data_IF_563059880837
#
_entry.id   IF_563059880837
#
_cell.length_a   1.000
_cell.length_b   1.000
_cell.length_c   1.000
_cell.angle_alpha   90.00
_cell.angle_beta   90.00
_cell.angle_gamma   90.00
#
_symmetry.space_group_name_H-M   'P 1'
#
loop_
_entity.id
_entity.type
_entity.pdbx_description
1 polymer ?
#
# COMPACT_ATOMS: atom_id res chain seq x y z
N UNK A 1 -9.73 34.80 44.47
CA UNK A 1 -8.35 33.58 44.02
C UNK A 1 -9.25 32.75 43.23
N UNK A 2 -9.73 32.71 42.00
CA UNK A 2 -10.53 31.44 41.08
C UNK A 2 -9.43 30.76 40.76
N UNK A 3 -9.49 29.52 41.24
CA UNK A 3 -8.69 28.48 40.33
C UNK A 3 -8.72 28.47 38.56
N UNK A 4 -7.49 28.54 38.48
CA UNK A 4 -7.64 28.34 36.92
C UNK A 4 -7.48 26.91 36.76
N UNK A 5 -8.66 25.77 36.08
CA UNK A 5 -8.81 24.80 35.62
C UNK A 5 -7.55 24.67 34.07
N UNK A 6 -6.22 23.76 34.61
CA UNK A 6 -5.22 23.08 33.91
C UNK A 6 -6.16 22.88 32.58
N UNK A 7 -6.69 23.65 31.65
CA UNK A 7 -6.80 22.50 30.28
C UNK A 7 -5.48 21.95 30.29
N UNK A 8 -5.73 20.45 29.93
CA UNK A 8 -4.92 19.05 29.83
C UNK A 8 -4.21 19.53 28.07
N UNK A 9 -3.37 19.38 27.33
CA UNK A 9 -3.38 19.53 25.97
C UNK A 9 -4.22 18.44 25.50
N UNK A 10 -5.22 19.21 24.37
CA UNK A 10 -6.02 18.52 23.73
C UNK A 10 -5.29 17.42 22.67
N UNK A 11 -6.00 16.01 22.90
CA UNK A 11 -5.70 14.80 22.81
C UNK A 11 -5.91 15.11 21.36
N UNK A 12 -5.20 15.29 19.99
CA UNK A 12 -5.14 16.13 18.39
C UNK A 12 -6.27 14.71 18.23
N UNK A 13 -7.51 15.44 17.74
CA UNK A 13 -8.85 15.03 17.33
C UNK A 13 -8.13 13.58 16.28
N UNK A 14 -8.44 12.52 16.03
CA UNK A 14 -8.00 11.52 15.07
C UNK A 14 -8.06 11.74 13.82
N UNK A 15 -9.71 12.61 14.01
CA UNK A 15 -10.35 13.19 12.77
C UNK A 15 -9.48 14.28 11.93
N UNK A 16 -8.73 15.29 12.80
CA UNK A 16 -7.74 15.49 12.30
C UNK A 16 -6.43 15.57 11.56
N UNK A 17 -5.88 14.00 12.12
CA UNK A 17 -4.92 13.23 12.22
C UNK A 17 -5.34 12.62 10.99
N UNK A 18 -6.32 11.75 10.19
CA UNK A 18 -6.79 11.20 9.60
C UNK A 18 -6.72 11.96 8.18
N UNK A 19 -7.24 13.32 8.17
CA UNK A 19 -7.44 14.36 6.80
C UNK A 19 -6.02 14.69 6.55
N UNK A 20 -5.02 14.94 7.95
CA UNK A 20 -3.75 15.35 7.22
C UNK A 20 -2.98 13.96 6.70
N UNK A 21 -3.02 12.96 6.84
CA UNK A 21 -2.80 11.72 6.60
C UNK A 21 -3.47 11.79 4.78
N UNK A 22 -4.75 11.75 5.33
CA UNK A 22 -5.68 11.36 3.80
C UNK A 22 -4.45 13.08 2.72
N UNK A 23 -4.72 14.08 3.41
CA UNK A 23 -3.72 14.93 2.25
C UNK A 23 -2.65 14.22 1.86
N UNK A 24 -1.61 14.23 3.13
CA UNK A 24 -0.37 13.80 2.33
C UNK A 24 -0.13 12.71 1.13
N UNK A 25 -0.93 12.03 1.54
CA UNK A 25 -0.96 10.76 0.81
C UNK A 25 -1.12 10.87 -0.95
N UNK A 26 -1.94 11.86 -1.12
CA UNK A 26 -2.63 12.86 -2.14
C UNK A 26 -1.66 13.56 -2.90
N UNK A 27 -0.29 14.24 -2.28
CA UNK A 27 0.28 14.42 -2.88
C UNK A 27 1.22 14.34 -3.88
N UNK A 28 1.51 14.73 -5.05
CA UNK A 28 2.45 14.19 -6.25
C UNK A 28 1.87 13.13 -6.39
N UNK A 29 0.94 12.43 -6.81
CA UNK A 29 0.36 10.94 -7.08
C UNK A 29 0.93 11.45 -9.14
N UNK A 30 2.19 10.85 -8.92
CA UNK A 30 2.39 10.48 -10.47
C UNK A 30 1.55 9.65 -11.50
N UNK A 31 1.11 8.57 -10.41
CA UNK A 31 1.11 7.38 -11.19
C UNK A 31 -0.34 7.49 -11.89
N UNK A 32 -0.85 7.27 -12.74
CA UNK A 32 -1.27 7.73 -14.22
C UNK A 32 -2.94 7.40 -13.07
N UNK A 33 -3.64 7.37 -13.04
CA UNK A 33 -5.37 7.31 -12.23
C UNK A 33 -4.90 6.84 -11.09
N UNK A 34 -3.81 6.40 -10.23
CA UNK A 34 -3.47 6.28 -8.89
C UNK A 34 -4.25 6.90 -8.11
N UNK A 35 -5.09 6.36 -7.00
CA UNK A 35 -5.36 7.35 -5.82
C UNK A 35 -5.35 6.65 -4.45
N UNK A 36 -5.47 7.60 -3.08
CA UNK A 36 -5.53 6.87 -2.07
C UNK A 36 -6.71 7.20 -1.24
N UNK A 37 -7.88 6.86 -0.95
CA UNK A 37 -8.72 6.89 0.12
C UNK A 37 -8.41 6.44 1.34
N UNK A 38 -8.85 7.29 2.52
CA UNK A 38 -8.46 6.83 3.93
C UNK A 38 -10.11 7.21 4.57
N UNK A 39 -10.07 5.93 5.21
CA UNK A 39 -11.07 5.66 6.14
C UNK A 39 -10.78 6.18 7.88
N UNK A 40 -11.90 6.74 8.44
CA UNK A 40 -11.63 6.49 9.94
C UNK A 40 -12.74 5.83 10.48
N UNK A 41 -12.25 4.83 11.47
CA UNK A 41 -13.03 3.71 11.72
C UNK A 41 -13.55 4.72 13.39
N UNK A 42 -14.75 4.14 13.53
CA UNK A 42 -15.25 5.01 14.93
C UNK A 42 -14.71 4.52 16.31
N UNK A 43 -13.72 3.78 16.21
CA UNK A 43 -12.62 3.22 16.95
C UNK A 43 -11.78 3.97 16.88
N UNK A 44 -11.42 4.93 16.06
CA UNK A 44 -10.20 5.77 15.88
C UNK A 44 -9.20 5.17 14.71
N UNK A 45 -9.70 3.85 14.62
CA UNK A 45 -8.68 3.60 13.80
C UNK A 45 -8.56 4.44 12.36
N UNK A 46 -7.70 4.49 12.04
CA UNK A 46 -7.17 4.82 10.34
C UNK A 46 -6.72 4.12 9.59
N UNK A 47 -7.16 4.13 8.62
CA UNK A 47 -7.22 2.75 7.71
C UNK A 47 -7.06 3.20 6.21
N UNK A 48 -6.49 2.74 5.76
CA UNK A 48 -5.73 3.44 3.85
C UNK A 48 -6.05 2.17 2.58
N UNK A 49 -6.77 2.65 1.71
CA UNK A 49 -6.57 2.13 0.66
C UNK A 49 -6.40 3.08 -0.85
N UNK A 50 -5.63 1.75 -1.50
CA UNK A 50 -5.70 2.60 -2.83
C UNK A 50 -6.25 1.68 -3.80
N UNK A 51 -6.16 2.36 -5.33
CA UNK A 51 -7.15 0.94 -6.54
C UNK A 51 -5.65 0.38 -7.45
N UNK A 52 -4.75 0.29 -6.50
CA UNK A 52 -3.38 -0.44 -7.67
C UNK A 52 -3.52 -1.90 -6.64
N UNK A 53 -4.02 -2.72 -7.32
CA UNK A 53 -4.33 -4.15 -6.85
C UNK A 53 -3.97 -4.38 -5.42
N UNK A 54 -3.49 -5.24 -4.52
CA UNK A 54 -3.51 -5.20 -3.21
C UNK A 54 -2.28 -4.87 -2.37
N UNK A 55 -2.27 -3.90 -1.27
CA UNK A 55 -0.93 -3.42 -0.65
C UNK A 55 -0.36 -3.05 -1.29
N UNK A 56 -0.26 -2.64 -2.46
CA UNK A 56 0.74 -1.44 -2.65
C UNK A 56 0.63 -0.44 -2.47
N UNK A 57 2.10 0.43 -2.11
CA UNK A 57 2.77 1.20 -1.45
C UNK A 57 3.84 1.92 -2.66
N UNK A 58 3.92 2.86 -3.24
CA UNK A 58 4.94 3.38 -3.95
C UNK A 58 6.37 3.67 -3.39
N UNK A 59 7.06 3.44 -4.22
CA UNK A 59 8.59 3.75 -3.66
C UNK A 59 8.42 5.34 -2.67
N UNK A 60 9.16 5.50 -1.75
CA UNK A 60 9.09 6.56 -0.89
C UNK A 60 7.55 6.98 0.10
N UNK A 61 6.71 6.34 -0.21
CA UNK A 61 5.85 6.65 0.67
C UNK A 61 5.96 5.94 1.97
N UNK A 62 5.92 6.66 3.04
CA UNK A 62 6.02 5.89 4.43
C UNK A 62 4.55 5.65 5.36
N UNK A 63 4.33 4.60 5.39
CA UNK A 63 2.53 4.86 6.60
C UNK A 63 3.30 5.30 7.91
N UNK A 64 2.79 6.22 8.86
CA UNK A 64 2.64 6.23 10.01
C UNK A 64 2.13 5.44 10.70
N UNK A 65 2.68 5.11 12.04
CA UNK A 65 2.80 3.89 12.65
C UNK A 65 1.52 3.23 12.97
N UNK A 66 0.44 4.21 13.52
CA UNK A 66 -0.80 3.83 13.61
C UNK A 66 -1.62 3.34 12.74
N UNK A 67 -1.61 3.62 11.30
CA UNK A 67 -2.51 3.71 10.07
C UNK A 67 -2.34 2.29 9.82
N UNK A 68 -3.42 1.33 9.13
CA UNK A 68 -3.90 0.57 8.97
C UNK A 68 -3.63 0.02 7.34
N UNK A 69 -2.89 -0.89 6.28
CA UNK A 69 -3.59 -0.71 5.11
C UNK A 69 -4.72 -2.36 4.59
N UNK A 70 -5.62 -1.41 4.34
CA UNK A 70 -6.63 -2.18 3.93
C UNK A 70 -6.37 -3.81 3.72
N UNK A 71 -5.86 -3.29 2.38
CA UNK A 71 -5.69 -4.76 1.39
C UNK A 71 -4.21 -5.46 1.40
N UNK A 72 -3.87 -5.17 2.68
CA UNK A 72 -2.36 -5.93 2.88
C UNK A 72 -2.87 -6.71 4.50
N UNK A 73 -4.08 -6.33 5.03
CA UNK A 73 -4.25 -7.23 6.69
C UNK A 73 -4.66 -8.35 5.85
N UNK A 74 -3.84 -9.61 6.50
CA UNK A 74 -3.62 -10.92 6.33
C UNK A 74 -4.58 -11.75 6.88
N UNK A 75 -4.94 -11.02 7.94
CA UNK A 75 -6.50 -11.60 8.61
C UNK A 75 -7.83 -11.64 7.88
N UNK A 76 -7.90 -11.28 7.03
CA UNK A 76 -8.68 -11.22 6.10
C UNK A 76 -8.43 -12.23 4.88
N UNK A 77 -9.16 -13.44 4.56
CA UNK A 77 -8.87 -14.01 3.33
C UNK A 77 -8.87 -13.38 2.24
N UNK A 78 -7.72 -14.24 1.52
CA UNK A 78 -7.63 -13.65 -0.20
C UNK A 78 -8.66 -13.30 -1.08
N UNK A 79 -9.29 -14.16 -1.09
CA UNK A 79 -10.44 -14.06 -1.76
C UNK A 79 -11.15 -12.66 -1.58
N UNK A 80 -11.69 -12.75 -0.69
CA UNK A 80 -12.62 -11.21 0.00
C UNK A 80 -11.86 -9.73 -0.12
N UNK A 81 -10.47 -10.18 -0.05
CA UNK A 81 -9.68 -8.82 -0.65
C UNK A 81 -9.54 -8.59 -2.30
N UNK A 82 -9.37 -9.72 -2.74
CA UNK A 82 -8.73 -9.92 -4.12
C UNK A 82 -10.55 -9.11 -4.85
N UNK A 83 -11.52 -9.02 -4.19
CA UNK A 83 -12.90 -8.67 -4.30
C UNK A 83 -12.81 -7.34 -4.65
N UNK A 84 -11.89 -6.62 -3.51
CA UNK A 84 -11.61 -5.34 -3.01
C UNK A 84 -10.89 -4.29 -4.84
N UNK A 85 -10.29 -5.36 -5.15
CA UNK A 85 -9.34 -4.97 -6.62
C UNK A 85 -9.36 -3.71 -7.21
N UNK A 86 -9.12 -2.49 -7.47
CA UNK A 86 -9.73 -1.41 -8.08
C UNK A 86 -10.84 -0.63 -7.24
N UNK A 87 -11.11 -1.17 -6.04
CA UNK A 87 -12.32 -0.57 -5.24
C UNK A 87 -11.88 0.17 -3.78
N UNK A 88 -11.07 0.70 -3.69
CA UNK A 88 -10.74 1.28 -2.29
C UNK A 88 -11.32 1.13 -1.17
N UNK A 89 -12.45 2.24 -1.80
CA UNK A 89 -13.91 2.24 -0.64
C UNK A 89 -14.39 1.25 -0.34
N UNK A 90 -14.29 -0.02 -0.77
CA UNK A 90 -15.19 -1.60 -0.54
C UNK A 90 -14.11 -1.94 0.21
N UNK A 91 -12.75 -1.59 0.05
CA UNK A 91 -11.47 -2.34 0.88
C UNK A 91 -12.00 -1.71 2.41
N UNK A 92 -12.10 -0.27 2.36
CA UNK A 92 -12.33 0.50 3.87
C UNK A 92 -13.03 -0.43 4.20
N UNK A 93 -14.36 -0.89 4.07
CA UNK A 93 -15.62 -0.75 4.54
C UNK A 93 -15.59 -2.41 4.51
N UNK A 94 -14.83 -3.37 3.84
CA UNK A 94 -14.54 -4.92 4.42
C UNK A 94 -13.70 -5.10 5.52
N UNK A 95 -12.65 -4.03 5.80
CA UNK A 95 -11.87 -4.08 6.72
C UNK A 95 -12.53 -3.99 8.25
N UNK A 96 -13.19 -2.61 7.74
CA UNK A 96 -13.89 -2.09 8.73
C UNK A 96 -15.13 -3.36 9.43
N UNK A 97 -15.59 -4.25 8.47
CA UNK A 97 -16.36 -5.52 8.60
C UNK A 97 -15.89 -6.24 9.63
N UNK A 98 -14.37 -6.29 9.18
CA UNK A 98 -13.73 -7.31 9.58
C UNK A 98 -12.98 -7.47 11.18
N UNK A 99 -12.97 -6.03 11.57
CA UNK A 99 -12.73 -5.70 12.59
C UNK A 99 -13.66 -5.31 13.40
N UNK A 100 -14.90 -5.92 13.28
CA UNK A 100 -16.40 -5.31 14.16
C UNK A 100 -16.43 -4.40 14.30
N UNK A 101 -16.04 -3.46 13.49
CA UNK A 101 -15.92 -2.00 13.46
C UNK A 101 -16.76 -1.04 12.61
N UNK A 102 -17.36 0.25 12.26
CA UNK A 102 -17.88 1.33 11.22
C UNK A 102 -17.01 1.89 10.91
N UNK A 103 -16.78 2.29 9.66
CA UNK A 103 -16.79 3.73 9.15
C UNK A 103 -17.30 5.20 9.52
N UNK A 104 -16.35 5.88 10.69
CA UNK A 104 -16.94 7.69 11.16
C UNK A 104 -16.50 8.51 9.84
N UNK A 105 -15.86 7.99 8.88
CA UNK A 105 -15.72 8.89 7.99
C UNK A 105 -14.67 8.68 7.00
N UNK A 106 -14.86 8.62 5.72
CA UNK A 106 -14.24 8.48 4.40
C UNK A 106 -13.34 9.62 4.15
N UNK A 107 -12.23 9.45 3.47
CA UNK A 107 -11.89 10.99 3.30
C UNK A 107 -10.78 11.03 1.74
N UNK A 108 -10.69 12.11 1.09
CA UNK A 108 -10.61 11.29 -0.40
C UNK A 108 -10.89 12.70 -0.84
N UNK A 109 -10.20 13.15 -2.13
CA UNK A 109 -10.82 14.22 -2.98
C UNK A 109 -11.54 14.44 -3.29
N UNK A 110 -12.64 15.26 -4.13
CA UNK A 110 -14.06 15.81 -4.73
C UNK A 110 -13.94 14.69 -6.12
N UNK A 111 -13.08 14.58 -6.93
CA UNK A 111 -12.75 13.91 -8.26
C UNK A 111 -12.93 12.23 -7.50
N UNK A 112 -12.53 11.99 -6.82
CA UNK A 112 -12.21 10.84 -6.07
C UNK A 112 -13.72 10.06 -5.44
N UNK A 113 -14.49 10.97 -5.10
CA UNK A 113 -16.08 10.72 -4.59
C UNK A 113 -16.81 10.44 -5.81
N UNK A 114 -16.68 11.08 -7.25
CA UNK A 114 -17.50 11.12 -8.36
C UNK A 114 -18.22 10.27 -8.91
N UNK A 115 -19.10 9.79 -8.44
CA UNK A 115 -19.61 8.31 -9.73
C UNK A 115 -20.22 7.50 -8.29
N UNK A 116 -20.06 7.27 -6.99
CA UNK A 116 -19.71 6.64 -6.17
C UNK A 116 -19.97 7.07 -4.48
N UNK A 117 -21.12 6.22 -3.93
CA UNK A 117 -21.76 6.38 -2.72
C UNK A 117 -20.47 5.82 -1.47
N UNK A 118 -19.61 6.49 -0.78
CA UNK A 118 -19.39 6.23 0.03
C UNK A 118 -19.54 5.50 1.47
N UNK A 119 -21.08 5.14 1.17
CA UNK A 119 -21.30 4.50 2.42
C UNK A 119 -21.28 4.91 4.07
N UNK A 120 -20.94 6.24 3.98
CA UNK A 120 -20.24 6.93 5.20
C UNK A 120 -20.05 7.96 5.15
N UNK A 121 -19.82 8.84 6.33
CA UNK A 121 -20.09 10.41 6.22
C UNK A 121 -18.87 10.79 5.57
N UNK A 122 -18.45 12.05 4.91
CA UNK A 122 -17.48 12.13 3.68
C UNK A 122 -16.95 13.23 4.55
N UNK A 123 -15.54 13.21 4.71
CA UNK A 123 -14.86 14.55 4.60
C UNK A 123 -13.47 14.88 2.83
N UNK A 124 -14.00 15.56 2.39
CA UNK A 124 -13.63 16.11 1.14
C UNK A 124 -12.56 16.87 1.18
N UNK A 125 -11.56 16.87 0.58
CA UNK A 125 -10.03 17.36 0.92
C UNK A 125 -10.22 18.07 -0.51
N UNK A 126 -9.81 19.62 -0.09
CA UNK A 126 -9.93 20.60 -0.85
C UNK A 126 -8.16 20.77 -1.32
N UNK A 127 -8.45 21.33 -2.46
CA UNK A 127 -6.59 21.42 -2.85
C UNK A 127 -6.04 22.15 -1.68
N UNK A 128 -6.32 23.56 -0.79
CA UNK A 128 -5.61 24.02 0.25
C UNK A 128 -5.51 23.38 1.47
N UNK A 129 -6.12 22.01 1.27
CA UNK A 129 -5.44 20.93 2.24
C UNK A 129 -4.62 20.47 1.90
N UNK A 130 -4.09 20.31 0.69
CA UNK A 130 -2.90 19.20 0.16
C UNK A 130 -1.89 20.01 0.55
N UNK A 131 -0.94 19.44 1.17
CA UNK A 131 1.01 20.39 1.65
C UNK A 131 1.64 19.92 0.71
N UNK A 132 2.55 20.88 0.58
CA UNK A 132 3.41 20.67 -0.70
C UNK A 132 4.28 19.32 -0.29
N UNK A 133 4.43 18.64 0.33
CA UNK A 133 5.20 18.05 0.43
C UNK A 133 4.24 16.44 1.51
N UNK A 134 4.27 15.55 0.86
CA UNK A 134 3.41 14.07 1.07
C UNK A 134 4.06 13.33 2.25
N UNK A 135 5.55 13.75 2.18
CA UNK A 135 6.39 13.25 3.09
C UNK A 135 6.25 12.76 4.70
N UNK A 136 5.78 11.38 4.83
CA UNK A 136 5.62 11.10 6.36
C UNK A 136 6.48 10.45 7.09
N UNK A 137 6.49 10.34 8.04
CA UNK A 137 7.71 9.64 9.22
C UNK A 137 6.96 8.30 9.30
N UNK A 138 7.12 7.14 9.54
CA UNK A 138 6.77 5.64 9.92
C UNK A 138 7.85 5.01 8.85
N UNK A 139 6.53 3.79 8.95
CA UNK A 139 6.75 2.32 8.03
C UNK A 139 6.92 2.84 6.31
N UNK A 140 8.04 2.12 6.18
CA UNK A 140 8.48 1.69 4.60
C UNK A 140 7.57 0.72 4.20
N UNK A 141 7.19 0.70 2.88
CA UNK A 141 6.66 -0.34 2.05
C UNK A 141 6.23 -1.86 2.83
N UNK A 142 8.04 -2.43 3.16
CA UNK A 142 8.14 -3.68 3.44
C UNK A 142 7.36 -3.87 4.76
N UNK A 143 7.65 -2.78 5.87
CA UNK A 143 7.68 -2.95 7.09
C UNK A 143 5.55 -2.85 6.96
N UNK A 144 5.06 -2.43 6.29
CA UNK A 144 3.32 -2.08 5.97
C UNK A 144 2.96 -3.88 5.91
N UNK A 145 3.52 -4.67 4.49
CA UNK A 145 2.94 -5.47 4.17
C UNK A 145 3.58 -7.27 4.94
N UNK A 146 4.77 -6.61 5.14
CA UNK A 146 5.53 -8.37 5.57
C UNK A 146 6.64 -7.53 6.72
N UNK A 147 6.11 -7.05 7.99
CA UNK A 147 6.74 -6.57 9.29
C UNK A 147 7.60 -7.57 9.97
N UNK A 148 7.56 -8.87 9.81
CA UNK A 148 8.20 -10.21 10.87
C UNK A 148 9.95 -9.83 9.43
N UNK A 149 9.31 -10.25 7.84
CA UNK A 149 10.69 -10.13 6.83
C UNK A 149 11.46 -8.65 7.40
N UNK A 150 10.67 -7.79 7.84
CA UNK A 150 11.81 -6.43 7.72
C UNK A 150 12.39 -6.50 9.42
N UNK A 151 12.03 -7.08 9.80
CA UNK A 151 12.65 -7.09 11.41
C UNK A 151 13.67 -7.74 11.31
N UNK A 152 13.44 -9.25 10.03
CA UNK A 152 14.48 -10.10 10.54
C UNK A 152 15.82 -9.42 8.96
N UNK A 153 15.39 -8.70 8.13
CA UNK A 153 16.62 -8.01 7.40
C UNK A 153 17.02 -6.98 8.05
N UNK A 154 16.30 -6.60 8.72
CA UNK A 154 16.91 -5.31 9.74
C UNK A 154 17.59 -6.07 10.73
N UNK A 155 17.82 -6.97 11.27
CA UNK A 155 18.97 -7.39 12.02
C UNK A 155 20.30 -8.65 11.28
N UNK A 156 20.11 -8.19 10.02
CA UNK A 156 21.27 -9.09 9.60
C UNK A 156 22.44 -8.09 9.05
N UNK A 157 23.85 -8.40 9.69
CA UNK A 157 24.71 -7.79 9.57
C UNK A 157 24.71 -7.44 7.88
N UNK A 158 26.12 -6.49 7.31
CA UNK A 158 26.07 -6.80 6.37
C UNK A 158 26.70 -7.54 5.50
N UNK A 159 27.90 -8.85 5.99
CA UNK A 159 28.19 -9.85 5.94
C UNK A 159 27.00 -11.41 5.50
N UNK A 160 26.49 -10.78 6.63
CA UNK A 160 24.89 -12.19 6.33
C UNK A 160 23.82 -11.56 5.74
N UNK A 161 24.27 -10.24 4.84
CA UNK A 161 23.15 -10.55 3.43
C UNK A 161 22.95 -11.29 2.25
N UNK A 162 23.85 -11.38 1.63
CA UNK A 162 24.38 -12.50 0.88
C UNK A 162 23.76 -13.87 0.97
N UNK A 163 23.85 -14.18 2.28
CA UNK A 163 23.56 -15.58 3.18
C UNK A 163 21.95 -16.14 2.85
N UNK A 164 21.22 -14.61 2.79
CA UNK A 164 19.65 -14.70 2.31
C UNK A 164 19.29 -14.68 0.76
N UNK A 165 20.09 -14.69 0.29
CA UNK A 165 19.53 -14.34 -1.30
C UNK A 165 19.73 -15.97 -1.58
N UNK A 166 18.65 -16.18 -2.69
CA UNK A 166 18.88 -17.40 -3.92
C UNK A 166 20.37 -17.12 -4.16
N UNK A 167 20.52 -18.45 -4.91
CA UNK A 167 21.73 -18.69 -5.28
C UNK A 167 21.90 -17.73 -6.76
N UNK A 168 22.85 -17.08 -7.30
CA UNK A 168 23.02 -16.04 -7.89
C UNK A 168 23.27 -17.44 -9.24
N UNK A 169 21.86 -16.41 -10.55
CA UNK A 169 21.76 -17.14 -11.87
C UNK A 169 23.14 -17.47 -12.25
N UNK A 170 23.18 -18.43 -13.03
CA UNK A 170 24.80 -18.80 -13.98
C UNK A 170 25.53 -17.09 -14.91
N UNK A 171 23.81 -16.50 -15.20
CA UNK A 171 24.40 -14.95 -16.22
C UNK A 171 25.02 -14.09 -15.10
N UNK A 172 25.60 -12.72 -15.51
CA UNK A 172 26.00 -11.57 -14.93
C UNK A 172 25.37 -10.67 -15.71
N UNK A 173 24.29 -11.09 -16.69
CA UNK A 173 23.33 -10.15 -17.73
C UNK A 173 22.39 -9.54 -16.88
N UNK A 174 22.29 -8.28 -17.24
CA UNK A 174 21.18 -7.36 -15.94
C UNK A 174 19.86 -8.00 -16.99
N UNK A 175 18.39 -8.05 -16.46
CA UNK A 175 17.02 -8.99 -16.74
C UNK A 175 17.37 -6.69 -17.93
N UNK A 176 16.22 -7.18 -18.61
CA UNK A 176 15.89 -6.26 -19.71
C UNK A 176 14.71 -5.43 -18.81
N UNK A 177 14.79 -4.22 -18.44
CA UNK A 177 13.90 -3.42 -17.84
C UNK A 177 12.43 -2.91 -18.49
N UNK A 178 11.65 -4.08 -18.00
CA UNK A 178 10.57 -3.95 -18.52
C UNK A 178 9.15 -3.43 -17.83
N UNK A 179 9.53 -2.14 -16.60
CA UNK A 179 8.85 -1.89 -15.59
C UNK A 179 7.67 -0.97 -15.96
N UNK A 180 8.37 -0.09 -17.42
CA UNK A 180 7.26 0.44 -18.06
C UNK A 180 5.95 0.06 -18.61
N UNK A 181 6.30 -0.98 -19.94
CA UNK A 181 5.65 -1.45 -20.51
C UNK A 181 4.10 -2.53 -19.56
N UNK A 182 4.84 -3.23 -18.60
CA UNK A 182 4.06 -4.38 -17.44
C UNK A 182 3.42 -2.89 -16.56
N UNK A 183 4.05 -2.06 -16.36
CA UNK A 183 3.04 -0.88 -15.21
C UNK A 183 1.85 -0.31 -16.14
N UNK A 184 2.15 -0.07 -17.59
CA UNK A 184 0.76 -0.11 -17.89
C UNK A 184 -0.18 -0.69 -18.46
N UNK A 185 0.13 -2.00 -18.64
CA UNK A 185 -0.82 -3.27 -18.15
C UNK A 185 -1.03 -3.32 -17.28
N UNK A 186 -1.03 -2.94 -15.90
CA UNK A 186 -1.50 -2.80 -14.40
C UNK A 186 -2.61 -1.61 -14.49
N UNK A 187 -2.07 -0.49 -14.87
CA UNK A 187 -3.00 0.84 -14.67
C UNK A 187 -4.49 0.47 -16.00
N UNK A 188 -3.90 -0.04 -17.36
CA UNK A 188 -5.12 -0.08 -18.19
C UNK A 188 -6.39 -1.07 -17.86
N UNK A 189 -6.71 -1.79 -16.81
CA UNK A 189 -7.78 -1.80 -16.57
C UNK A 189 -9.02 -0.96 -15.87
N UNK A 190 -7.93 0.34 -15.42
CA UNK A 190 -8.79 0.97 -14.53
C UNK A 190 -9.65 1.80 -15.35
N UNK A 191 -9.24 2.04 -16.93
CA UNK A 191 -10.13 2.82 -17.88
C UNK A 191 -11.38 1.56 -17.98
N UNK A 192 -11.50 0.34 -17.77
CA UNK A 192 -12.63 -0.15 -18.31
C UNK A 192 -13.50 -0.45 -17.04
N UNK A 193 -14.86 -0.50 -17.62
CA UNK A 193 -15.81 -0.56 -16.75
C UNK A 193 -16.17 -2.34 -16.23
N UNK A 194 -15.66 -3.12 -17.06
CA UNK A 194 -15.54 -4.43 -17.29
C UNK A 194 -15.88 -4.94 -15.49
N UNK A 195 -16.94 -5.93 -15.12
CA UNK A 195 -16.99 -6.02 -14.02
C UNK A 195 -15.69 -7.41 -13.68
N UNK A 196 -15.11 -7.95 -14.74
CA UNK A 196 -13.61 -8.73 -13.96
C UNK A 196 -12.76 -7.81 -14.29
N UNK A 197 -12.80 -6.51 -14.65
CA UNK A 197 -11.48 -5.58 -14.42
C UNK A 197 -10.33 -5.37 -13.16
N UNK A 198 -10.92 -5.96 -11.78
CA UNK A 198 -9.90 -6.19 -10.76
C UNK A 198 -8.81 -7.39 -10.56
N UNK A 199 -9.72 -8.85 -11.42
CA UNK A 199 -9.22 -9.65 -11.71
C UNK A 199 -7.55 -9.50 -12.68
N UNK A 200 -8.39 -8.74 -13.78
CA UNK A 200 -7.25 -8.33 -14.53
C UNK A 200 -6.23 -7.70 -14.27
N UNK A 201 -6.61 -6.84 -13.18
CA UNK A 201 -5.23 -5.96 -12.33
C UNK A 201 -4.69 -6.60 -11.95
N UNK A 202 -5.19 -7.21 -11.09
CA UNK A 202 -4.27 -8.53 -10.23
C UNK A 202 -3.27 -9.72 -11.26
N UNK A 203 -3.86 -9.71 -12.11
CA UNK A 203 -3.14 -10.59 -13.21
C UNK A 203 -1.51 -10.40 -13.58
N UNK A 204 -2.19 -8.70 -14.03
CA UNK A 204 -0.97 -7.39 -14.19
C UNK A 204 -0.06 -7.51 -13.24
N UNK A 205 -0.36 -7.16 -12.43
CA UNK A 205 0.46 -7.07 -11.18
C UNK A 205 1.28 -7.61 -10.63
N UNK A 206 0.84 -9.08 -10.56
CA UNK A 206 2.01 -10.23 -10.90
C UNK A 206 2.64 -10.42 -11.85
N UNK A 207 2.21 -10.17 -12.91
CA UNK A 207 3.72 -10.20 -13.87
C UNK A 207 4.56 -9.19 -13.70
N UNK A 208 3.91 -7.95 -13.23
CA UNK A 208 4.96 -6.33 -12.96
C UNK A 208 5.54 -6.67 -11.45
N UNK A 209 5.28 -6.97 -10.80
CA UNK A 209 5.96 -7.71 -9.62
C UNK A 209 7.06 -8.36 -9.45
N UNK A 210 6.55 -10.09 -10.53
CA UNK A 210 7.99 -11.12 -10.31
C UNK A 210 8.71 -10.31 -11.66
N UNK A 211 8.48 -9.48 -12.09
CA UNK A 211 9.38 -8.53 -13.33
C UNK A 211 10.44 -7.66 -12.26
N UNK A 212 9.55 -6.97 -11.61
CA UNK A 212 10.78 -6.34 -10.41
C UNK A 212 11.62 -6.94 -9.46
N UNK A 213 10.77 -8.19 -8.67
CA UNK A 213 11.45 -9.20 -7.73
C UNK A 213 13.23 -9.44 -8.87
N UNK A 214 12.83 -9.59 -10.18
CA UNK A 214 14.01 -9.85 -10.31
C UNK A 214 15.01 -9.04 -10.78
N UNK A 215 14.43 -7.72 -11.25
CA UNK A 215 15.58 -6.64 -11.23
C UNK A 215 16.21 -6.14 -9.37
N UNK A 216 15.40 -6.19 -8.77
CA UNK A 216 16.17 -5.97 -7.39
C UNK A 216 16.22 -7.57 -6.66
N UNK A 217 16.13 -8.23 -7.28
CA UNK A 217 17.15 -9.23 -7.43
C UNK A 217 18.63 -9.80 -7.41
N UNK A 218 18.64 -9.34 -8.85
CA UNK A 218 20.02 -8.59 -9.71
C UNK A 218 20.63 -7.81 -9.30
N UNK A 219 20.30 -6.22 -8.73
CA UNK A 219 20.84 -5.39 -7.58
C UNK A 219 21.20 -5.91 -6.48
N UNK A 220 20.56 -6.67 -5.75
CA UNK A 220 20.92 -7.26 -4.59
C UNK A 220 22.26 -8.20 -4.74
N UNK A 221 22.36 -8.57 -6.10
CA UNK A 221 23.84 -9.81 -6.15
C UNK A 221 25.10 -8.93 -6.57
N UNK A 222 24.86 -7.84 -7.50
CA UNK A 222 26.30 -7.07 -7.65
C UNK A 222 26.07 -5.71 -6.53
N UNK A 223 25.56 -5.59 -5.80
CA UNK A 223 25.86 -4.59 -4.50
C UNK A 223 26.88 -4.26 -4.21
N UNK A 224 27.90 -3.35 -4.08
CA UNK A 224 29.16 -3.26 -3.69
C UNK A 224 29.12 -2.56 -2.20
N UNK A 225 28.27 -2.09 -1.75
CA UNK A 225 27.67 -0.99 -0.04
C UNK A 225 26.43 -2.01 0.06
N UNK A 226 27.14 -2.40 1.41
CA UNK A 226 26.22 -3.48 2.62
C UNK A 226 24.31 -2.52 2.63
N UNK A 227 24.52 -1.19 2.21
CA UNK A 227 23.31 -0.58 2.19
C UNK A 227 22.80 -0.60 1.10
N UNK A 228 22.96 -0.79 0.08
CA UNK A 228 22.57 -0.80 -1.02
C UNK A 228 22.04 -2.30 -1.45
N UNK A 229 22.88 -3.50 -0.76
CA UNK A 229 22.40 -4.66 -1.00
C UNK A 229 21.12 -4.79 0.25
N UNK A 230 20.80 -4.13 1.28
CA UNK A 230 19.77 -4.59 2.33
C UNK A 230 18.85 -3.83 1.26
N UNK A 231 19.06 -2.87 0.92
CA UNK A 231 17.56 -2.23 0.07
C UNK A 231 17.41 -2.70 -0.81
N UNK A 232 17.89 -3.03 -1.85
CA UNK A 232 17.88 -4.10 -3.05
C UNK A 232 16.72 -5.31 -2.45
N UNK A 233 17.57 -5.82 -1.32
CA UNK A 233 16.88 -7.03 -0.92
C UNK A 233 15.80 -7.16 -0.03
N UNK A 234 15.72 -6.02 0.67
CA UNK A 234 14.06 -5.15 0.83
C UNK A 234 12.86 -5.19 -0.01
N UNK A 235 13.40 -4.52 -1.37
CA UNK A 235 12.64 -4.07 -2.39
C UNK A 235 11.89 -5.65 -2.77
N UNK A 236 13.28 -6.82 -3.18
CA UNK A 236 13.23 -8.18 -3.91
C UNK A 236 11.81 -8.41 -2.95
N UNK A 237 12.36 -8.82 -1.27
CA UNK A 237 10.92 -9.23 -0.42
C UNK A 237 9.77 -8.73 -1.06
N UNK A 238 9.72 -7.15 -0.72
CA UNK A 238 8.50 -6.58 -0.85
C UNK A 238 7.86 -6.92 -2.53
N UNK A 239 8.72 -6.81 -3.45
CA UNK A 239 7.92 -7.32 -4.56
C UNK A 239 7.56 -8.97 -4.74
N UNK A 240 8.15 -9.74 -3.98
CA UNK A 240 7.46 -11.52 -3.87
C UNK A 240 6.47 -11.40 -3.15
N UNK A 241 6.49 -10.70 -2.13
CA UNK A 241 5.42 -10.49 -1.08
C UNK A 241 3.96 -10.11 -1.92
N UNK A 242 3.82 -8.92 -2.86
CA UNK A 242 3.12 -8.56 -3.46
C UNK A 242 2.21 -9.63 -4.32
N UNK A 243 3.00 -10.22 -4.96
CA UNK A 243 2.97 -11.26 -6.04
C UNK A 243 2.37 -12.38 -5.00
N UNK A 244 3.04 -12.63 -4.42
CA UNK A 244 1.61 -13.68 -3.46
C UNK A 244 0.85 -13.50 -3.14
N UNK A 245 0.02 -12.10 -2.87
CA UNK A 245 -0.33 -11.29 -1.97
C UNK A 245 -2.09 -11.28 -3.35
N UNK A 246 -1.55 -10.82 -4.83
CA UNK A 246 -2.11 -11.33 -5.45
C UNK A 246 -2.29 -12.69 -6.59
N UNK A 247 -1.81 -13.08 -6.40
CA UNK A 247 -1.69 -14.75 -6.89
C UNK A 247 -2.46 -15.75 -5.79
N UNK A 248 -2.80 -15.39 -4.34
CA UNK A 248 -3.58 -15.69 -3.46
C UNK A 248 -4.98 -15.29 -4.34
N UNK A 249 -5.26 -14.33 -4.07
CA UNK A 249 -6.46 -13.57 -4.56
C UNK A 249 -7.07 -13.82 -5.91
N UNK A 250 -6.32 -14.45 -6.82
CA UNK A 250 -6.63 -14.59 -8.11
C UNK A 250 -6.81 -16.58 -8.14
N UNK A 251 -5.98 -17.21 -7.36
CA UNK A 251 -6.20 -18.19 -7.35
C UNK A 251 -7.34 -18.92 -6.89
N UNK A 252 -7.94 -18.47 -5.34
CA UNK A 252 -9.11 -19.01 -4.65
C UNK A 252 -10.30 -18.48 -5.21
N UNK A 253 -10.33 -17.49 -6.37
CA UNK A 253 -11.83 -17.56 -7.09
C UNK A 253 -11.78 -17.68 -7.99
N UNK A 254 -10.58 -18.92 -8.75
CA UNK A 254 -10.90 -20.00 -9.81
C UNK A 254 -11.52 -20.99 -9.58
N UNK A 255 -12.11 -21.16 -7.52
CA UNK A 255 -12.49 -22.51 -7.13
C UNK A 255 -14.16 -22.20 -6.68
N UNK A 256 -14.57 -21.82 -7.47
CA UNK A 256 -15.65 -20.82 -6.65
C UNK A 256 -16.78 -21.05 -7.73
#
# INVERSE_FOLDING_TARGET
>A
MAAATLRRPSATDPAQIAHRIAAALNVGVNDIGFFWITGLAKDGTIVVANNYGLGYIPENVNLPDQVKMATADESIPATVRGTWATYPILALHGWAQHHNTELRAVIATEDQFKGFDPGAPTMVLRPDDIPESGQMKGRHRLQVIAADAAVKLAGLSGGGLSDVLPPAPAGTEAPDDQRSTLWFEVFRPLLSNAPDRGQVQLDAFVAYAEHAQDLALHRAHIATEPAEQRAAIADWIYWQHLAVLMADAIATSANV
#
